data_IF_694413440683
#
_entry.id   IF_694413440683
#
_cell.length_a   1.000
_cell.length_b   1.000
_cell.length_c   1.000
_cell.angle_alpha   90.00
_cell.angle_beta   90.00
_cell.angle_gamma   90.00
#
_symmetry.space_group_name_H-M   'P 1'
#
loop_
_entity.id
_entity.type
_entity.pdbx_description
1 polymer ?
#
# COMPACT_ATOMS: atom_id res chain seq x y z
N UNK A 1 40.27 -9.24 -17.53
CA UNK A 1 38.94 -8.79 -17.74
C UNK A 1 39.06 -7.60 -16.59
N UNK A 2 38.85 -6.35 -17.38
CA UNK A 2 39.12 -5.30 -16.75
C UNK A 2 37.75 -4.70 -16.13
N UNK A 3 37.38 -4.03 -14.75
CA UNK A 3 36.53 -4.12 -14.31
C UNK A 3 36.28 -1.98 -14.90
N UNK A 4 34.82 -1.90 -15.59
CA UNK A 4 34.56 -0.78 -16.29
C UNK A 4 34.27 0.14 -14.99
N UNK A 5 35.22 0.74 -14.51
CA UNK A 5 35.03 1.96 -13.52
C UNK A 5 34.57 3.35 -13.89
N UNK A 6 33.99 3.35 -14.88
CA UNK A 6 32.70 4.50 -15.31
C UNK A 6 31.12 4.00 -15.19
N UNK A 7 30.87 2.51 -15.26
CA UNK A 7 29.79 1.73 -15.19
C UNK A 7 29.62 2.01 -13.54
N UNK A 8 30.43 1.60 -12.87
CA UNK A 8 30.27 1.95 -11.31
C UNK A 8 30.29 3.17 -10.63
N UNK A 9 30.59 4.32 -11.38
CA UNK A 9 30.66 5.80 -11.58
C UNK A 9 29.12 6.18 -11.55
N UNK A 10 28.53 6.10 -12.70
CA UNK A 10 27.17 6.33 -13.25
C UNK A 10 26.08 5.28 -12.22
N UNK A 11 26.48 4.29 -12.13
CA UNK A 11 25.68 4.01 -10.64
C UNK A 11 25.66 4.01 -9.55
N UNK A 12 26.49 5.02 -8.90
CA UNK A 12 27.25 5.63 -7.69
C UNK A 12 26.15 6.62 -7.71
N UNK A 13 26.53 7.59 -9.09
CA UNK A 13 25.71 8.97 -8.99
C UNK A 13 23.66 8.85 -9.13
N UNK A 14 23.25 7.45 -10.01
CA UNK A 14 22.17 7.33 -10.27
C UNK A 14 21.29 7.00 -8.27
N UNK A 15 22.46 6.04 -7.42
CA UNK A 15 22.04 6.18 -6.17
C UNK A 15 21.94 6.63 -5.35
N UNK A 16 22.57 8.50 -5.78
CA UNK A 16 23.14 9.35 -4.65
C UNK A 16 21.52 10.59 -5.09
N UNK A 17 21.27 10.61 -6.67
CA UNK A 17 20.08 11.26 -6.90
C UNK A 17 18.81 10.73 -6.32
N UNK A 18 18.93 9.32 -6.24
CA UNK A 18 17.57 8.50 -5.79
C UNK A 18 17.67 8.32 -3.60
N UNK A 19 18.90 8.73 -3.63
CA UNK A 19 18.65 9.00 -1.71
C UNK A 19 18.12 10.97 -1.87
N UNK A 20 18.30 11.54 -2.68
CA UNK A 20 17.74 12.74 -2.53
C UNK A 20 16.35 12.54 -2.77
N UNK A 21 15.33 11.90 -3.12
CA UNK A 21 14.00 12.23 -3.22
C UNK A 21 13.54 10.98 -2.25
N UNK A 22 14.37 10.31 -1.48
CA UNK A 22 13.93 9.45 -0.39
C UNK A 22 13.39 10.86 0.78
N UNK A 23 14.35 11.82 1.15
CA UNK A 23 14.18 12.84 2.14
C UNK A 23 12.45 13.66 1.57
N UNK A 24 11.83 13.08 0.70
CA UNK A 24 10.48 13.37 0.48
C UNK A 24 9.77 13.00 1.27
N UNK A 25 10.26 11.62 2.29
CA UNK A 25 9.18 10.84 2.81
C UNK A 25 8.74 11.53 4.31
N UNK A 26 7.75 11.65 4.67
CA UNK A 26 7.81 12.36 5.90
C UNK A 26 7.12 11.49 7.06
N UNK A 27 6.87 10.32 6.49
CA UNK A 27 6.66 9.93 7.89
C UNK A 27 7.78 8.32 8.22
N UNK A 28 8.87 8.26 6.92
CA UNK A 28 10.23 7.69 7.46
C UNK A 28 11.03 7.95 8.38
N UNK A 29 11.14 7.23 9.70
CA UNK A 29 12.51 6.93 10.42
C UNK A 29 11.79 8.10 11.76
N UNK A 30 10.56 8.57 11.66
CA UNK A 30 9.87 9.27 12.59
C UNK A 30 9.13 8.46 13.62
N UNK A 31 9.01 8.40 15.11
CA UNK A 31 8.91 7.56 16.11
C UNK A 31 7.62 8.15 16.59
N UNK A 32 7.83 9.56 16.50
CA UNK A 32 6.97 10.17 17.00
C UNK A 32 5.01 10.64 15.63
N UNK A 33 5.17 9.92 14.75
CA UNK A 33 4.30 10.14 13.67
C UNK A 33 2.43 9.36 14.61
N UNK A 34 1.56 10.04 14.62
CA UNK A 34 0.69 9.78 15.22
C UNK A 34 -0.55 9.19 14.11
N UNK A 35 -1.24 8.58 14.69
CA UNK A 35 -1.91 7.18 13.48
C UNK A 35 -3.12 8.45 13.13
N UNK A 36 -3.45 8.43 11.46
CA UNK A 36 -4.13 9.60 10.79
C UNK A 36 -5.85 8.92 12.07
N UNK A 37 -6.56 9.83 12.13
CA UNK A 37 -8.01 9.64 12.73
C UNK A 37 -9.25 9.05 11.57
N UNK A 38 -8.84 8.84 10.07
CA UNK A 38 -9.68 8.24 9.43
C UNK A 38 -9.00 8.41 8.12
N UNK A 39 -9.46 7.35 7.21
CA UNK A 39 -8.83 7.05 5.88
C UNK A 39 -8.10 8.39 5.04
N UNK A 40 -9.50 9.29 5.27
CA UNK A 40 -9.90 10.64 4.76
C UNK A 40 -8.66 11.28 4.42
N UNK A 41 -7.84 11.05 5.96
CA UNK A 41 -6.62 12.35 6.80
C UNK A 41 -5.57 11.10 6.59
N UNK A 42 -5.46 10.13 6.11
CA UNK A 42 -4.59 9.15 5.77
C UNK A 42 -3.62 9.62 4.00
N UNK A 43 -2.64 9.39 4.28
CA UNK A 43 -1.54 9.38 3.17
C UNK A 43 -0.99 8.21 2.71
N UNK A 44 -1.61 7.61 1.80
CA UNK A 44 -0.30 6.67 1.08
C UNK A 44 0.89 7.65 0.86
N UNK A 45 2.46 7.32 1.05
CA UNK A 45 3.52 7.86 0.51
C UNK A 45 4.48 7.12 -0.86
N UNK A 46 4.72 8.01 -1.46
CA UNK A 46 5.51 7.21 -2.48
C UNK A 46 6.85 8.04 -2.82
N UNK A 47 7.79 6.86 -3.58
CA UNK A 47 8.77 6.70 -3.99
C UNK A 47 8.94 6.58 -5.56
N UNK A 48 10.37 6.59 -5.94
CA UNK A 48 10.58 6.27 -7.45
C UNK A 48 10.82 5.07 -7.21
N UNK A 49 10.42 4.00 -8.04
CA UNK A 49 10.44 2.37 -8.77
C UNK A 49 12.15 2.68 -9.19
N UNK A 50 12.64 1.92 -8.18
CA UNK A 50 14.22 1.85 -8.57
C UNK A 50 14.27 0.99 -9.97
N UNK A 51 13.50 0.35 -10.48
CA UNK A 51 13.88 -0.71 -11.73
C UNK A 51 12.19 -0.48 -12.26
N UNK A 52 12.33 0.22 -12.79
CA UNK A 52 10.82 0.85 -14.11
C UNK A 52 11.17 0.34 -15.37
N UNK A 53 11.92 -0.29 -15.52
CA UNK A 53 11.78 -1.04 -17.04
C UNK A 53 11.35 -2.71 -16.55
N UNK A 54 11.77 -3.21 -15.51
CA UNK A 54 11.69 -4.21 -14.99
C UNK A 54 9.88 -4.95 -14.53
N UNK A 55 9.58 -5.93 -15.55
CA UNK A 55 8.04 -5.98 -14.74
C UNK A 55 8.64 -7.30 -13.34
N UNK A 56 8.22 -6.72 -12.25
CA UNK A 56 8.32 -7.22 -10.69
C UNK A 56 7.09 -7.50 -10.11
N UNK A 57 6.77 -8.24 -8.85
CA UNK A 57 5.83 -7.77 -8.51
C UNK A 57 6.44 -7.48 -6.91
N UNK A 58 5.31 -6.40 -6.17
CA UNK A 58 5.22 -6.32 -4.48
C UNK A 58 4.23 -6.86 -3.96
N UNK A 59 4.82 -7.75 -3.04
CA UNK A 59 3.50 -8.06 -2.31
C UNK A 59 3.92 -7.85 -0.82
N UNK A 60 2.27 -7.32 -0.18
CA UNK A 60 1.97 -6.72 1.46
C UNK A 60 1.46 -7.38 1.54
N UNK A 61 1.56 -7.65 3.15
CA UNK A 61 0.62 -8.56 3.47
C UNK A 61 0.20 -8.04 5.49
N UNK A 62 -0.61 -7.98 5.43
CA UNK A 62 -1.15 -7.39 7.09
C UNK A 62 -2.28 -8.16 7.50
N UNK A 63 -2.45 -8.55 9.31
CA UNK A 63 -3.60 -9.38 10.17
C UNK A 63 -3.99 -8.53 10.54
N UNK A 64 -3.44 -7.51 10.88
CA UNK A 64 -4.05 -6.11 12.15
C UNK A 64 -4.77 -5.12 11.05
N UNK A 65 -5.52 -5.83 10.13
CA UNK A 65 -6.49 -4.65 9.71
C UNK A 65 -7.76 -4.95 10.55
N UNK A 66 -8.40 -3.59 10.85
CA UNK A 66 -10.03 -3.71 11.45
C UNK A 66 -10.90 -2.12 10.91
N UNK A 67 -12.05 -2.64 10.65
CA UNK A 67 -12.90 -1.33 10.62
C UNK A 67 -14.53 -1.67 11.36
N UNK A 68 -15.16 -0.71 11.44
CA UNK A 68 -16.11 -1.13 12.20
C UNK A 68 -17.57 -1.34 11.33
N UNK A 69 -18.49 -2.34 11.41
CA UNK A 69 -19.65 -2.66 10.76
C UNK A 69 -20.40 -1.40 10.74
N UNK A 70 -21.15 -0.89 9.59
CA UNK A 70 -21.78 0.33 10.15
C UNK A 70 -23.31 -0.08 10.75
N UNK A 71 -23.47 -1.38 10.55
CA UNK A 71 -24.90 -1.89 10.91
C UNK A 71 -24.87 -2.19 12.44
N UNK A 72 -23.94 -2.49 12.74
CA UNK A 72 -23.41 -3.19 14.28
C UNK A 72 -22.61 -2.17 15.04
N UNK A 73 -22.28 -1.82 14.59
CA UNK A 73 -21.20 -1.06 15.49
C UNK A 73 -19.69 -2.02 15.95
N UNK A 74 -19.63 -3.42 15.78
CA UNK A 74 -18.75 -4.32 15.92
C UNK A 74 -17.64 -3.94 15.35
N UNK A 75 -16.54 -4.89 15.93
CA UNK A 75 -15.31 -4.12 15.00
C UNK A 75 -15.28 -5.57 14.17
N UNK A 76 -14.66 -5.27 12.58
CA UNK A 76 -14.60 -5.94 11.56
C UNK A 76 -13.21 -6.23 11.68
N UNK A 77 -12.68 -7.17 11.62
CA UNK A 77 -11.08 -7.77 11.73
C UNK A 77 -10.71 -8.85 10.01
N UNK A 78 -9.34 -8.31 9.62
CA UNK A 78 -9.55 -9.09 8.59
C UNK A 78 -7.43 -9.18 8.31
N UNK A 79 -7.56 -10.42 7.46
CA UNK A 79 -6.33 -10.13 6.74
C UNK A 79 -6.44 -8.87 5.49
N UNK A 80 -5.22 -8.67 5.17
CA UNK A 80 -4.96 -7.58 3.59
C UNK A 80 -3.82 -8.18 3.08
N UNK A 81 -4.39 -8.31 1.98
CA UNK A 81 -3.22 -8.65 0.93
C UNK A 81 -3.12 -8.18 -0.18
N UNK A 82 -2.02 -7.01 -0.61
CA UNK A 82 -1.68 -6.27 -1.94
C UNK A 82 -0.39 -6.70 -2.33
N UNK A 83 -1.22 -7.18 -4.13
CA UNK A 83 -0.18 -7.46 -4.32
C UNK A 83 0.05 -6.57 -6.32
N UNK A 84 0.99 -5.92 -6.25
CA UNK A 84 1.28 -5.03 -7.15
C UNK A 84 2.14 -4.91 -8.26
N UNK A 85 2.15 -4.46 -9.57
CA UNK A 85 3.31 -4.75 -10.60
C UNK A 85 3.43 -2.98 -10.42
N UNK A 86 4.77 -2.41 -9.78
CA UNK A 86 4.82 -0.82 -10.07
C UNK A 86 5.06 -0.47 -11.61
N UNK A 87 4.83 0.63 -11.66
CA UNK A 87 4.99 1.52 -13.20
C UNK A 87 6.48 2.44 -12.30
N UNK A 88 5.73 3.48 -12.14
CA UNK A 88 6.88 4.46 -12.03
C UNK A 88 7.35 4.86 -10.74
N UNK A 89 6.38 4.47 -9.77
CA UNK A 89 6.40 4.82 -8.56
C UNK A 89 6.10 3.16 -7.36
N UNK A 90 6.69 3.20 -6.44
CA UNK A 90 6.25 2.12 -5.40
C UNK A 90 5.89 2.98 -4.25
N UNK A 91 4.96 2.35 -3.50
CA UNK A 91 3.83 2.75 -1.61
C UNK A 91 5.17 2.35 -0.72
N UNK A 92 5.23 3.52 -0.04
CA UNK A 92 5.97 3.60 0.94
C UNK A 92 5.62 2.66 2.04
N UNK A 93 5.85 1.43 2.95
CA UNK A 93 5.54 0.52 3.70
C UNK A 93 5.00 1.12 4.95
N UNK A 94 5.79 2.19 5.26
CA UNK A 94 5.84 2.93 6.45
C UNK A 94 4.21 3.40 6.57
N UNK A 95 3.64 4.11 5.15
CA UNK A 95 2.41 5.06 5.40
C UNK A 95 1.56 4.45 5.23
N UNK A 96 1.43 3.13 4.25
CA UNK A 96 0.71 1.47 4.01
C UNK A 96 0.02 1.70 5.44
N UNK A 97 1.05 0.97 6.42
CA UNK A 97 0.69 0.73 7.65
C UNK A 97 -0.26 1.73 8.22
N UNK A 98 0.47 3.00 8.11
CA UNK A 98 -0.64 4.15 9.26
C UNK A 98 -2.03 3.92 8.35
N UNK A 99 -2.15 4.16 6.47
CA UNK A 99 -3.19 4.20 6.17
C UNK A 99 -4.16 2.97 6.37
N UNK A 100 -3.58 2.10 6.42
CA UNK A 100 -4.76 0.65 6.78
C UNK A 100 -4.81 0.75 8.08
N UNK A 101 -4.13 1.23 9.21
CA UNK A 101 -4.67 1.43 10.55
C UNK A 101 -5.67 2.76 11.01
N UNK A 102 -6.01 3.46 9.71
CA UNK A 102 -6.62 4.94 10.13
C UNK A 102 -8.11 4.46 9.87
N UNK A 103 -8.20 2.94 8.97
CA UNK A 103 -9.89 2.34 8.81
C UNK A 103 -10.03 1.88 10.99
N UNK A 104 -9.36 1.88 11.51
CA UNK A 104 -9.65 1.10 12.88
C UNK A 104 -11.29 1.76 13.62
N UNK A 105 -11.41 2.66 13.40
CA UNK A 105 -13.10 3.58 13.28
C UNK A 105 -13.77 3.82 12.30
N UNK A 106 -13.51 3.69 11.34
CA UNK A 106 -13.89 3.55 10.09
C UNK A 106 -15.49 2.90 9.73
N UNK A 107 -16.52 3.34 9.60
CA UNK A 107 -17.64 2.92 9.60
C UNK A 107 -18.26 2.59 8.28
N UNK A 108 -17.85 1.72 7.68
CA UNK A 108 -18.04 0.88 5.85
C UNK A 108 -17.99 -0.41 5.94
N UNK A 109 -19.23 -1.14 4.86
CA UNK A 109 -19.00 -2.31 4.55
C UNK A 109 -18.05 -2.87 3.71
N UNK A 110 -17.46 -4.52 4.15
CA UNK A 110 -16.22 -5.00 3.99
C UNK A 110 -15.75 -4.84 2.54
N UNK A 111 -16.99 -5.07 1.74
CA UNK A 111 -17.03 -4.53 0.00
C UNK A 111 -16.27 -3.07 -0.10
N UNK A 112 -17.18 -2.12 0.51
CA UNK A 112 -16.59 -0.94 0.20
C UNK A 112 -14.87 -0.50 0.89
N UNK A 113 -14.81 -1.13 1.82
CA UNK A 113 -13.51 -1.32 2.58
C UNK A 113 -12.30 -1.09 1.75
N UNK A 114 -12.60 -2.54 0.85
CA UNK A 114 -11.52 -3.48 -0.34
C UNK A 114 -12.19 -2.61 -1.52
N UNK A 115 -12.53 -2.08 -1.59
CA UNK A 115 -12.49 -1.32 -3.22
C UNK A 115 -12.05 0.54 -2.91
N UNK A 116 -12.34 0.88 -1.83
CA UNK A 116 -11.33 2.09 -1.36
C UNK A 116 -9.79 2.16 -0.98
N UNK A 117 -9.16 0.63 -0.44
CA UNK A 117 -8.22 0.69 -0.58
C UNK A 117 -7.65 0.51 -2.23
N UNK A 118 -7.80 -0.37 -2.89
CA UNK A 118 -7.82 -0.29 -4.20
C UNK A 118 -7.72 0.93 -4.93
N UNK A 119 -8.89 1.80 -4.75
CA UNK A 119 -8.96 3.06 -5.01
C UNK A 119 -7.60 4.26 -4.69
N UNK A 120 -7.53 4.00 -3.64
CA UNK A 120 -6.52 5.05 -3.16
C UNK A 120 -4.74 4.49 -2.98
N UNK A 121 -4.88 3.10 -3.63
CA UNK A 121 -3.80 2.75 -3.65
C UNK A 121 -3.29 3.29 -5.30
N UNK A 122 -4.16 2.79 -6.31
CA UNK A 122 -4.37 3.42 -7.60
C UNK A 122 -3.86 4.78 -8.00
N UNK A 123 -4.56 5.62 -7.45
CA UNK A 123 -4.22 6.90 -7.01
C UNK A 123 -2.87 7.30 -6.68
N UNK A 124 -2.65 6.90 -5.33
CA UNK A 124 -1.21 7.10 -4.88
C UNK A 124 0.13 7.06 -5.98
N UNK A 125 0.09 5.58 -6.58
CA UNK A 125 1.56 5.31 -7.27
C UNK A 125 0.94 4.62 -8.73
N UNK A 126 -0.05 4.45 -9.14
CA UNK A 126 -0.72 4.35 -10.48
C UNK A 126 -0.09 3.09 -11.22
N UNK A 127 -0.18 1.86 -10.39
CA UNK A 127 0.86 0.69 -10.69
C UNK A 127 0.38 0.30 -12.04
N UNK A 128 0.73 -0.25 -12.87
CA UNK A 128 0.85 -1.41 -14.35
C UNK A 128 -0.85 -2.55 -13.68
N UNK A 129 -0.64 -2.96 -12.68
CA UNK A 129 -1.61 -3.76 -12.23
C UNK A 129 -1.60 -3.66 -10.74
N UNK A 130 -2.65 -3.79 -9.95
CA UNK A 130 -3.10 -4.43 -8.37
C UNK A 130 -3.91 -5.06 -8.34
N UNK A 131 -4.12 -6.01 -6.74
CA UNK A 131 -4.75 -7.01 -6.65
C UNK A 131 -4.83 -6.56 -5.28
N UNK A 132 -6.25 -6.17 -4.23
CA UNK A 132 -6.43 -5.73 -3.08
C UNK A 132 -7.61 -7.04 -2.57
N UNK A 133 -6.83 -7.96 -1.71
CA UNK A 133 -7.81 -9.49 -1.38
C UNK A 133 -7.69 -8.93 0.05
N UNK A 134 -9.43 -8.97 0.55
CA UNK A 134 -9.01 -8.75 1.84
C UNK A 134 -10.26 -9.94 2.50
N UNK A 135 -9.60 -10.26 3.78
CA UNK A 135 -10.25 -11.83 4.12
C UNK A 135 -10.18 -11.51 5.31
N UNK A 136 -12.10 -11.39 5.76
CA UNK A 136 -12.55 -11.11 6.84
C UNK A 136 -13.19 -12.09 7.68
N UNK A 137 -12.43 -12.20 9.34
CA UNK A 137 -12.66 -13.31 10.06
C UNK A 137 -13.86 -13.00 10.01
N UNK A 138 -14.79 -14.46 9.99
CA UNK A 138 -15.84 -15.23 10.36
C UNK A 138 -16.85 -14.51 10.97
N UNK A 139 -18.08 -14.12 10.81
CA UNK A 139 -19.47 -13.71 11.74
C UNK A 139 -20.90 -14.98 11.69
N UNK A 140 -21.22 -15.40 12.65
CA UNK A 140 -21.97 -16.13 12.59
C UNK A 140 -21.75 -17.55 11.49
N UNK A 141 -20.83 -17.46 11.88
CA UNK A 141 -20.26 -18.97 10.54
C UNK A 141 -19.89 -18.56 9.13
N UNK A 142 -20.25 -17.41 9.08
CA UNK A 142 -19.58 -16.98 7.18
C UNK A 142 -18.69 -16.16 7.10
N UNK A 143 -17.66 -16.75 6.50
CA UNK A 143 -16.39 -15.82 6.50
C UNK A 143 -17.01 -14.96 4.85
N UNK A 144 -16.37 -13.85 4.87
CA UNK A 144 -16.16 -13.41 3.61
C UNK A 144 -14.89 -12.80 3.06
N UNK A 145 -14.49 -12.85 1.64
CA UNK A 145 -13.50 -13.10 1.18
C UNK A 145 -14.03 -11.76 0.06
N UNK A 146 -13.13 -10.17 -0.12
CA UNK A 146 -13.54 -9.46 -0.74
C UNK A 146 -12.45 -9.51 -1.65
N UNK A 147 -12.50 -9.41 -3.00
CA UNK A 147 -11.40 -8.93 -4.18
C UNK A 147 -11.21 -7.95 -5.27
N UNK A 148 -10.62 -6.65 -5.15
CA UNK A 148 -10.75 -5.71 -6.31
C UNK A 148 -9.57 -6.35 -7.01
N UNK A 149 -9.61 -5.86 -8.05
CA UNK A 149 -8.22 -5.66 -9.03
C UNK A 149 -8.46 -4.66 -9.54
N UNK A 150 -7.19 -3.88 -10.35
CA UNK A 150 -6.95 -2.84 -11.37
C UNK A 150 -5.93 -3.58 -12.00
N UNK A 151 -5.90 -3.13 -13.77
CA UNK A 151 -6.98 -2.44 -14.24
C UNK A 151 -8.48 -3.73 -14.06
N UNK A 152 -9.48 -2.99 -14.60
CA UNK A 152 -10.75 -3.84 -14.72
C UNK A 152 -10.46 -4.73 -15.59
N UNK A 153 -10.72 -6.40 -15.56
CA UNK A 153 -10.89 -7.40 -16.91
C UNK A 153 -12.41 -7.04 -17.36
N UNK A 154 -12.13 -6.85 -18.53
CA UNK A 154 -14.08 -6.94 -18.89
C UNK A 154 -14.23 -8.72 -19.00
#
# INVERSE_FOLDING_TARGET
>A
MAIDLNRLRANFHVAVAKRKRADQLTLLGKSDAKLPSSPANARLETFPNPAPKRNYRIHFETDDFTSICPVTGQPDFARIDIDYVPDRLCVESKSLKFYLASYRNERAFNEAVTNHILEDFVKACRPREVIVTAQFSARGGIALTVRAEYPDKE
#
